data_IF_823912581720
#
_entry.id   IF_823912581720
#
_cell.length_a   1.000
_cell.length_b   1.000
_cell.length_c   1.000
_cell.angle_alpha   90.00
_cell.angle_beta   90.00
_cell.angle_gamma   90.00
#
_symmetry.space_group_name_H-M   'P 1'
#
loop_
_entity.id
_entity.type
_entity.pdbx_description
1 polymer ?
#
# COMPACT_ATOMS: atom_id res chain seq x y z
N UNK A 1 -14.58 48.96 -6.28
CA UNK A 1 -14.61 48.01 -4.85
C UNK A 1 -15.67 46.76 -4.87
N UNK A 2 -15.56 45.67 -5.52
CA UNK A 2 -15.80 44.35 -4.93
C UNK A 2 -15.91 43.26 -6.21
N UNK A 3 -14.58 42.23 -5.45
CA UNK A 3 -14.81 40.92 -5.87
C UNK A 3 -14.36 40.55 -6.99
N UNK A 4 -13.04 40.94 -7.38
CA UNK A 4 -12.17 39.25 -8.31
C UNK A 4 -12.67 38.19 -7.64
N UNK A 5 -13.22 37.28 -7.84
CA UNK A 5 -13.43 35.84 -7.45
C UNK A 5 -12.34 34.83 -8.59
N UNK A 6 -11.65 34.65 -7.97
CA UNK A 6 -9.97 34.00 -8.34
C UNK A 6 -10.68 32.29 -9.00
N UNK A 7 -11.10 31.92 -9.83
CA UNK A 7 -11.69 31.47 -10.85
C UNK A 7 -10.75 30.37 -10.79
N UNK A 8 -11.11 29.25 -10.17
CA UNK A 8 -10.74 28.04 -9.35
C UNK A 8 -10.47 26.93 -10.31
N UNK A 9 -9.72 27.14 -11.40
CA UNK A 9 -9.22 26.22 -12.63
C UNK A 9 -8.47 24.87 -11.42
N UNK A 10 -9.47 24.27 -10.64
CA UNK A 10 -9.30 22.84 -10.63
C UNK A 10 -8.67 22.30 -11.95
N UNK A 11 -7.31 21.89 -11.99
CA UNK A 11 -7.28 21.23 -12.95
C UNK A 11 -7.64 19.71 -12.90
N UNK A 12 -8.05 18.70 -13.41
CA UNK A 12 -8.30 17.49 -13.19
C UNK A 12 -6.99 16.81 -13.04
N UNK A 13 -7.15 16.54 -11.29
CA UNK A 13 -5.49 15.90 -11.09
C UNK A 13 -5.61 14.06 -11.86
N UNK A 14 -4.75 14.35 -13.10
CA UNK A 14 -4.71 13.33 -13.60
C UNK A 14 -3.95 12.21 -12.70
N UNK A 15 -4.34 11.90 -11.34
CA UNK A 15 -3.92 11.13 -10.07
C UNK A 15 -4.04 9.94 -10.06
N UNK A 16 -5.26 9.11 -10.95
CA UNK A 16 -5.91 8.13 -10.93
C UNK A 16 -4.79 6.70 -11.47
N UNK A 17 -3.62 7.01 -12.59
CA UNK A 17 -2.96 5.66 -13.04
C UNK A 17 -1.34 5.59 -12.12
N UNK A 18 -1.62 6.34 -11.26
CA UNK A 18 -0.26 5.94 -10.52
C UNK A 18 0.22 5.18 -9.26
N UNK A 19 0.45 3.95 -8.99
CA UNK A 19 0.51 3.09 -8.05
C UNK A 19 1.13 4.11 -7.17
N UNK A 20 0.60 4.45 -5.90
CA UNK A 20 1.22 4.87 -4.94
C UNK A 20 2.23 4.53 -4.03
N UNK A 21 2.97 5.93 -3.48
CA UNK A 21 4.44 5.03 -3.02
C UNK A 21 4.57 4.22 -2.07
N UNK A 22 3.28 3.60 -1.48
CA UNK A 22 3.28 2.57 -1.03
C UNK A 22 3.16 0.99 -1.81
N UNK A 23 2.05 0.92 -2.78
CA UNK A 23 1.84 -0.08 -3.81
C UNK A 23 3.38 -0.30 -4.51
N UNK A 24 3.59 1.17 -4.66
CA UNK A 24 5.31 1.28 -5.23
C UNK A 24 6.38 0.39 -4.56
N UNK A 25 6.17 0.24 -3.36
CA UNK A 25 7.62 -0.18 -2.75
C UNK A 25 6.83 -1.79 -2.40
N UNK A 26 5.78 -1.97 -2.29
CA UNK A 26 4.81 -3.39 -2.25
C UNK A 26 5.35 -4.13 -3.79
N UNK A 27 4.91 -3.70 -4.13
CA UNK A 27 5.39 -3.85 -5.81
C UNK A 27 6.92 -4.75 -6.19
N UNK A 28 7.77 -3.34 -5.50
CA UNK A 28 9.30 -3.73 -5.66
C UNK A 28 9.66 -4.75 -4.72
N UNK A 29 8.67 -5.73 -3.92
CA UNK A 29 8.84 -6.67 -2.95
C UNK A 29 9.00 -7.98 -3.64
N UNK A 30 8.30 -7.66 -4.36
CA UNK A 30 7.63 -9.17 -5.35
C UNK A 30 6.78 -9.88 -4.79
N UNK A 31 5.96 -9.38 -3.76
CA UNK A 31 4.65 -10.22 -2.82
C UNK A 31 3.63 -8.97 -2.85
N UNK A 32 3.06 -8.70 -4.04
CA UNK A 32 2.59 -7.43 -4.26
C UNK A 32 1.02 -8.63 -3.79
N UNK A 33 0.76 -9.81 -4.57
CA UNK A 33 -0.31 -10.36 -4.54
C UNK A 33 -0.96 -11.25 -3.54
N UNK A 34 0.40 -11.73 -2.33
CA UNK A 34 0.30 -11.80 -0.85
C UNK A 34 -0.51 -10.54 -0.16
N UNK A 35 0.18 -9.91 -0.47
CA UNK A 35 -0.20 -8.53 0.17
C UNK A 35 -1.41 -7.94 -0.28
N UNK A 36 -2.34 -8.11 -1.20
CA UNK A 36 -3.34 -7.51 -2.14
C UNK A 36 -4.35 -8.47 -1.46
N UNK A 37 -4.11 -9.81 -1.11
CA UNK A 37 -5.06 -10.82 -0.58
C UNK A 37 -5.05 -10.45 1.09
N UNK A 38 -3.93 -10.14 1.96
CA UNK A 38 -4.11 -10.00 3.11
C UNK A 38 -5.08 -8.67 3.00
N UNK A 39 -4.80 -7.67 2.39
CA UNK A 39 -5.46 -6.53 2.29
C UNK A 39 -7.29 -6.73 2.57
N UNK A 40 -7.25 -7.63 1.09
CA UNK A 40 -8.83 -7.81 0.94
C UNK A 40 -9.43 -8.65 1.85
N UNK A 41 -8.76 -9.45 2.62
CA UNK A 41 -9.31 -10.70 3.96
C UNK A 41 -9.92 -9.22 4.91
N UNK A 42 -8.77 -7.92 5.20
CA UNK A 42 -8.99 -7.48 5.97
C UNK A 42 -9.49 -6.46 5.81
N UNK A 43 -10.24 -5.72 4.43
CA UNK A 43 -11.04 -5.41 3.46
C UNK A 43 -12.95 -6.21 4.17
N UNK A 44 -12.98 -7.16 4.22
CA UNK A 44 -13.78 -7.73 3.94
C UNK A 44 -14.27 -8.00 5.70
N UNK A 45 -13.28 -8.70 6.38
CA UNK A 45 -13.52 -9.07 7.49
C UNK A 45 -13.51 -7.73 8.81
N UNK A 46 -12.94 -6.98 8.45
CA UNK A 46 -12.11 -5.29 9.09
C UNK A 46 -11.35 -6.27 10.08
N UNK A 47 -11.06 -7.22 10.00
CA UNK A 47 -10.35 -8.13 11.72
C UNK A 47 -9.12 -8.81 11.10
N UNK A 48 -7.47 -8.16 11.57
CA UNK A 48 -6.77 -8.70 10.76
C UNK A 48 -6.40 -10.00 11.15
N UNK A 49 -7.13 -10.15 13.00
CA UNK A 49 -6.45 -12.06 13.10
C UNK A 49 -6.88 -12.77 12.93
N UNK A 50 -8.37 -12.61 11.96
CA UNK A 50 -9.18 -13.42 11.06
C UNK A 50 -8.34 -13.73 9.56
N UNK A 51 -7.15 -13.27 9.38
CA UNK A 51 -6.43 -12.81 8.25
C UNK A 51 -5.12 -13.63 8.49
N UNK A 52 -4.88 -14.78 9.38
CA UNK A 52 -3.73 -15.32 10.06
C UNK A 52 -2.81 -16.16 8.75
N UNK A 53 -3.52 -16.48 7.83
CA UNK A 53 -3.57 -17.63 7.02
C UNK A 53 -3.23 -17.12 5.88
N UNK A 54 -3.25 -15.68 5.57
CA UNK A 54 -2.84 -14.89 4.15
C UNK A 54 -1.23 -14.14 4.93
N UNK A 55 -1.83 -13.41 6.17
CA UNK A 55 -0.28 -13.32 7.19
C UNK A 55 0.52 -14.25 6.65
N UNK A 56 0.32 -15.25 7.11
CA UNK A 56 1.56 -16.53 7.03
C UNK A 56 1.79 -16.41 5.73
N UNK A 57 1.15 -16.29 4.27
CA UNK A 57 1.31 -16.67 3.15
C UNK A 57 2.14 -15.70 2.77
N UNK A 58 1.88 -14.05 3.00
CA UNK A 58 3.01 -12.54 3.11
C UNK A 58 3.66 -12.81 3.53
N UNK A 59 4.31 -13.56 5.11
CA UNK A 59 5.45 -13.89 5.58
C UNK A 59 6.27 -14.82 4.70
N UNK A 60 5.71 -15.88 4.23
CA UNK A 60 6.52 -16.78 3.88
C UNK A 60 7.22 -16.15 2.54
N UNK A 61 6.50 -15.41 1.19
CA UNK A 61 6.32 -14.76 0.46
C UNK A 61 7.77 -13.64 0.67
N UNK A 62 8.10 -12.74 1.74
CA UNK A 62 8.59 -11.99 2.18
C UNK A 62 9.82 -12.64 2.25
N UNK A 63 9.96 -13.10 3.16
CA UNK A 63 11.10 -13.99 3.53
C UNK A 63 12.04 -14.63 2.09
N UNK A 64 11.07 -15.47 1.53
CA UNK A 64 11.75 -16.12 0.15
C UNK A 64 12.09 -15.13 -0.76
N UNK A 65 11.54 -13.63 -0.70
CA UNK A 65 11.98 -12.66 -1.62
C UNK A 65 13.75 -11.53 -0.53
N UNK A 66 13.76 -12.55 0.42
CA UNK A 66 15.07 -11.55 0.68
C UNK A 66 14.38 -10.89 1.47
N UNK A 67 13.48 -9.69 1.90
CA UNK A 67 12.81 -8.92 2.00
C UNK A 67 12.91 -8.04 3.57
N UNK A 68 13.63 -8.69 4.41
CA UNK A 68 14.07 -8.91 5.67
C UNK A 68 14.83 -7.82 5.96
N UNK A 69 15.74 -7.26 5.29
CA UNK A 69 16.55 -6.01 5.20
C UNK A 69 15.93 -4.75 5.01
N UNK A 70 14.49 -4.59 4.49
CA UNK A 70 14.22 -3.44 4.54
C UNK A 70 13.00 -3.33 5.58
N UNK A 71 12.76 -4.11 6.74
CA UNK A 71 12.47 -3.87 7.70
C UNK A 71 13.42 -4.07 8.94
N UNK A 72 14.29 -4.11 8.81
CA UNK A 72 15.55 -4.09 10.05
C UNK A 72 15.35 -2.71 10.54
N UNK A 73 14.92 -2.58 11.59
CA UNK A 73 14.93 -1.69 12.71
C UNK A 73 16.27 -0.95 12.53
N UNK A 74 16.67 0.19 11.76
CA UNK A 74 18.05 1.05 12.67
C UNK A 74 17.93 1.63 13.40
N UNK A 75 18.36 1.54 14.61
CA UNK A 75 18.52 2.08 15.60
C UNK A 75 18.34 3.32 15.83
N UNK A 76 17.08 4.22 15.96
CA UNK A 76 17.15 5.58 16.06
C UNK A 76 18.01 6.31 16.96
#
# INVERSE_FOLDING_TARGET
MSKQESDAAKKPSTEDDEPDDWDKRIFSTGCADENAKLTDCYFEKKDWRQCTAEMEHFKSCWKQQGNDRRTDAKDA
#
